data_IF_436661570702
#
_entry.id   IF_436661570702
#
_cell.length_a   1.000
_cell.length_b   1.000
_cell.length_c   1.000
_cell.angle_alpha   90.00
_cell.angle_beta   90.00
_cell.angle_gamma   90.00
#
_symmetry.space_group_name_H-M   'P 1'
#
loop_
_entity.id
_entity.type
_entity.pdbx_description
1 polymer ?
#
# COMPACT_ATOMS: atom_id res chain seq x y z
N UNK A 1 -7.64 11.58 14.01
CA UNK A 1 -6.81 11.18 12.53
C UNK A 1 -6.18 9.60 13.42
N UNK A 2 -6.30 8.83 12.78
CA UNK A 2 -5.82 7.40 13.27
C UNK A 2 -4.82 6.84 12.12
N UNK A 3 -3.78 6.26 12.69
CA UNK A 3 -2.97 5.23 11.72
C UNK A 3 -3.54 3.99 11.64
N UNK A 4 -3.43 3.35 9.81
CA UNK A 4 -3.38 2.05 9.51
C UNK A 4 -2.17 1.75 9.77
N UNK A 5 -1.66 1.22 9.92
CA UNK A 5 -0.52 -0.03 10.26
C UNK A 5 -0.80 -1.42 9.22
N UNK A 6 -0.28 -1.83 7.93
CA UNK A 6 -0.30 -3.08 7.31
C UNK A 6 0.87 -3.63 7.33
N UNK A 7 1.29 -4.65 7.76
CA UNK A 7 2.43 -5.65 8.08
C UNK A 7 2.37 -6.63 7.14
N UNK A 8 3.52 -7.04 6.75
CA UNK A 8 3.31 -8.44 5.91
C UNK A 8 5.05 -9.23 6.25
N UNK A 9 5.20 -10.05 5.90
CA UNK A 9 6.22 -10.79 6.34
C UNK A 9 6.87 -11.79 4.93
N UNK A 10 8.17 -11.76 4.26
CA UNK A 10 8.67 -12.22 3.85
C UNK A 10 9.11 -13.93 3.72
N UNK A 11 9.71 -14.38 2.85
CA UNK A 11 10.16 -16.00 2.80
C UNK A 11 10.74 -16.44 3.55
N UNK A 12 11.08 -15.41 4.57
CA UNK A 12 11.99 -15.67 5.72
C UNK A 12 11.54 -15.48 6.93
N UNK A 13 10.39 -14.96 7.02
CA UNK A 13 9.39 -14.36 8.23
C UNK A 13 9.52 -13.26 8.81
N UNK A 14 11.10 -12.86 7.92
CA UNK A 14 11.15 -11.28 8.09
C UNK A 14 9.88 -9.91 7.90
N UNK A 15 9.27 -9.28 8.96
CA UNK A 15 8.41 -8.34 8.60
C UNK A 15 9.20 -7.23 8.33
N UNK A 16 8.08 -6.61 7.29
CA UNK A 16 7.48 -5.17 6.56
C UNK A 16 6.53 -4.26 7.44
N UNK A 17 6.93 -3.19 7.69
CA UNK A 17 5.60 -2.08 7.89
C UNK A 17 5.72 -1.15 7.01
N UNK A 18 3.72 -0.88 6.23
CA UNK A 18 3.62 0.63 6.53
C UNK A 18 2.41 0.52 6.74
N UNK A 19 2.80 2.59 6.82
CA UNK A 19 1.59 2.97 7.99
C UNK A 19 1.12 4.22 7.39
N UNK A 20 -0.51 4.11 7.35
CA UNK A 20 -0.90 5.31 6.61
C UNK A 20 -2.01 6.37 7.59
N UNK A 21 -1.80 7.38 7.49
CA UNK A 21 -2.88 8.75 7.89
C UNK A 21 -4.42 7.85 7.25
N UNK A 22 -5.39 7.76 8.50
CA UNK A 22 -6.62 7.59 8.37
C UNK A 22 -7.40 8.43 8.78
N UNK A 23 -8.88 8.74 8.38
CA UNK A 23 -10.15 9.62 9.15
C UNK A 23 -10.10 8.83 10.90
N UNK A 24 -10.38 9.73 11.62
CA UNK A 24 -10.57 9.42 12.71
C UNK A 24 -11.73 7.95 12.87
N UNK A 25 -11.42 7.15 13.70
CA UNK A 25 -12.29 5.26 13.86
C UNK A 25 -13.44 6.16 14.80
N UNK A 26 -14.65 5.89 14.60
CA UNK A 26 -15.63 6.13 15.94
C UNK A 26 -16.27 4.85 15.66
N UNK A 27 -17.28 4.33 16.79
CA UNK A 27 -18.09 3.52 16.91
C UNK A 27 -19.44 3.54 15.53
N UNK A 28 -19.62 4.75 15.30
CA UNK A 28 -20.36 5.13 14.25
C UNK A 28 -20.16 4.66 12.99
N UNK A 29 -18.58 5.05 12.41
CA UNK A 29 -18.27 4.33 11.54
C UNK A 29 -17.11 3.14 11.02
N UNK A 30 -17.11 2.54 12.01
CA UNK A 30 -16.32 1.66 12.29
C UNK A 30 -16.51 0.74 10.99
N UNK A 31 -17.91 -0.09 10.63
CA UNK A 31 -17.70 -1.15 9.71
C UNK A 31 -17.75 -0.17 8.10
N UNK A 32 -17.91 1.06 7.99
CA UNK A 32 -17.68 1.77 6.76
C UNK A 32 -16.26 1.11 6.41
N UNK A 33 -15.26 1.74 7.91
CA UNK A 33 -13.73 1.88 7.48
C UNK A 33 -13.51 0.40 7.84
N UNK A 34 -13.67 -0.31 8.17
CA UNK A 34 -13.29 -1.98 7.94
C UNK A 34 -13.46 -2.22 6.56
N UNK A 35 -14.50 -2.13 5.96
CA UNK A 35 -14.45 -2.06 4.27
C UNK A 35 -13.90 -1.28 3.42
N UNK A 36 -13.28 -0.10 3.85
CA UNK A 36 -12.37 0.57 2.95
C UNK A 36 -10.54 -0.08 3.81
N UNK A 37 -10.76 -0.46 4.54
CA UNK A 37 -9.49 -1.27 5.09
C UNK A 37 -8.92 -2.33 4.46
N UNK A 38 -9.80 -3.13 4.19
CA UNK A 38 -10.30 -4.45 3.74
C UNK A 38 -9.95 -4.03 2.11
N UNK A 39 -10.20 -3.33 1.39
CA UNK A 39 -10.24 -2.81 -0.43
C UNK A 39 -8.38 -2.31 -0.47
N UNK A 40 -7.95 -1.42 1.05
CA UNK A 40 -6.34 -1.00 0.24
C UNK A 40 -5.87 -2.52 0.73
N UNK A 41 -5.92 -2.96 1.43
CA UNK A 41 -5.31 -4.61 1.44
C UNK A 41 -5.18 -5.24 0.69
N UNK A 42 -6.19 -5.60 0.12
CA UNK A 42 -6.62 -6.68 -1.48
C UNK A 42 -5.79 -5.89 -2.50
N UNK A 43 -6.06 -4.49 -2.83
CA UNK A 43 -5.63 -3.40 -3.70
C UNK A 43 -3.55 -3.74 -3.37
N UNK A 44 -3.45 -3.53 -2.17
CA UNK A 44 -2.02 -3.40 -1.70
C UNK A 44 -0.85 -4.85 -1.91
N UNK A 45 -2.18 -5.66 -2.06
CA UNK A 45 -1.72 -7.40 -1.81
C UNK A 45 -1.89 -7.83 -3.46
N UNK A 46 -2.48 -7.12 -3.95
CA UNK A 46 -2.19 -7.48 -5.86
C UNK A 46 -1.10 -6.82 -6.78
N UNK A 47 -0.22 -6.22 -5.87
CA UNK A 47 1.40 -5.80 -6.16
C UNK A 47 2.76 -6.40 -5.52
N UNK A 48 2.12 -7.39 -4.33
CA UNK A 48 3.14 -7.91 -3.67
C UNK A 48 3.05 -9.26 -3.86
N UNK A 49 4.44 -9.96 -3.66
CA UNK A 49 4.33 -11.74 -3.38
C UNK A 49 3.78 -11.97 -2.39
N UNK A 50 4.18 -11.28 -1.13
CA UNK A 50 4.00 -11.54 0.13
C UNK A 50 2.69 -12.24 0.65
N UNK A 51 2.26 -12.76 1.71
CA UNK A 51 1.20 -13.40 1.99
C UNK A 51 0.83 -12.10 3.46
N UNK A 52 -0.36 -10.91 3.02
CA UNK A 52 -0.44 -9.87 3.85
C UNK A 52 -1.07 -10.50 5.71
N UNK A 53 0.29 -9.98 6.68
CA UNK A 53 -0.09 -10.21 7.88
C UNK A 53 -0.53 -9.13 8.64
N UNK A 54 -1.39 -8.34 9.00
CA UNK A 54 -2.10 -7.80 10.02
C UNK A 54 -2.12 -6.37 9.25
N UNK A 55 -3.79 -6.16 9.37
CA UNK A 55 -4.22 -4.41 9.47
C UNK A 55 -4.58 -4.62 10.98
N UNK A 56 -4.17 -3.46 11.28
CA UNK A 56 -4.33 -2.88 12.82
C UNK A 56 -5.75 -2.00 13.37
N UNK A 57 -6.31 -1.36 12.32
CA UNK A 57 -7.43 -0.80 12.20
C UNK A 57 -8.92 -2.19 12.14
N UNK A 58 -9.15 -3.26 11.44
CA UNK A 58 -9.77 -4.87 11.57
C UNK A 58 -9.05 -5.53 11.77
N UNK A 59 -8.59 -6.75 12.52
CA UNK A 59 -7.55 -7.70 12.83
C UNK A 59 -8.26 -8.44 11.55
N UNK A 60 -7.61 -7.94 10.26
CA UNK A 60 -8.42 -8.94 8.79
C UNK A 60 -6.56 -9.46 8.86
N UNK A 61 -6.86 -11.30 9.18
CA UNK A 61 -6.11 -11.67 8.87
C UNK A 61 -6.26 -13.11 7.81
N UNK A 62 -5.14 -12.74 7.22
CA UNK A 62 -5.13 -13.69 5.81
C UNK A 62 -4.34 -15.22 6.36
N UNK A 63 -4.83 -16.02 5.66
CA UNK A 63 -4.54 -17.29 6.20
C UNK A 63 -3.21 -17.73 6.15
N UNK A 64 -2.06 -18.43 7.40
CA UNK A 64 -1.24 -18.54 7.70
C UNK A 64 -0.74 -19.93 6.76
N UNK A 65 -1.31 -20.21 5.61
CA UNK A 65 -1.02 -20.77 4.67
C UNK A 65 -0.93 -20.85 3.04
N UNK A 66 -0.81 -19.10 3.20
CA UNK A 66 -0.66 -18.59 2.16
C UNK A 66 1.16 -18.84 2.10
N UNK A 67 1.68 -19.53 0.73
CA UNK A 67 3.19 -19.14 0.58
C UNK A 67 3.86 -18.03 0.75
N UNK A 68 4.69 -18.02 1.52
CA UNK A 68 5.41 -16.73 1.43
C UNK A 68 6.10 -16.37 0.47
N UNK A 69 6.25 -15.56 -1.06
CA UNK A 69 7.41 -15.87 -1.73
C UNK A 69 7.40 -14.64 -2.06
N UNK A 70 8.89 -13.57 -2.32
CA UNK A 70 8.78 -12.30 -2.24
C UNK A 70 9.88 -12.24 -1.20
N UNK A 71 10.83 -10.79 -1.75
CA UNK A 71 12.13 -10.63 -1.08
C UNK A 71 11.98 -9.44 -0.33
N UNK A 72 11.75 -9.53 0.77
CA UNK A 72 11.77 -7.71 1.30
C UNK A 72 12.48 -6.69 0.82
N UNK A 73 13.59 -7.03 0.64
CA UNK A 73 14.19 -5.86 -0.20
C UNK A 73 13.95 -5.27 -1.48
N UNK A 74 12.82 -5.77 -1.93
CA UNK A 74 12.51 -5.25 -3.35
C UNK A 74 10.79 -4.73 -3.07
N UNK A 75 10.77 -3.15 -2.83
CA UNK A 75 10.11 -2.16 -2.40
C UNK A 75 9.40 -1.41 -3.81
N UNK A 76 8.05 -1.21 -3.35
CA UNK A 76 7.37 -0.18 -4.16
C UNK A 76 7.76 1.29 -3.67
N UNK A 77 8.18 2.15 -3.87
CA UNK A 77 7.88 3.41 -2.91
C UNK A 77 6.30 4.25 -4.19
N UNK A 78 5.67 4.13 -3.45
CA UNK A 78 4.17 4.73 -3.30
C UNK A 78 4.61 6.27 -3.09
N UNK A 79 4.32 7.26 -4.43
CA UNK A 79 3.79 8.82 -3.85
C UNK A 79 2.78 9.04 -4.19
N UNK A 80 1.82 9.95 -3.21
CA UNK A 80 0.80 10.58 -3.67
C UNK A 80 0.64 11.63 -3.09
N UNK A 81 -0.12 12.48 -3.97
CA UNK A 81 -0.21 14.13 -3.71
C UNK A 81 -1.49 14.39 -2.77
N UNK A 82 -1.26 15.21 -2.06
CA UNK A 82 -2.34 15.96 -0.84
C UNK A 82 -3.06 16.67 -2.26
N UNK A 83 -4.65 16.59 -2.30
CA UNK A 83 -5.55 17.57 -2.95
C UNK A 83 -5.51 18.66 -2.77
N UNK A 84 -5.18 19.34 -2.17
CA UNK A 84 -5.67 20.57 -0.56
C UNK A 84 -4.19 21.52 -1.50
N UNK A 85 -3.26 20.74 -1.08
CA UNK A 85 -1.86 21.96 -1.29
C UNK A 85 -1.00 21.02 -1.73
N UNK A 86 -1.16 19.92 -2.54
CA UNK A 86 -0.22 19.76 -3.93
C UNK A 86 0.94 19.16 -3.42
N UNK A 87 1.15 18.85 -2.11
CA UNK A 87 2.39 18.28 -1.29
C UNK A 87 2.67 16.68 -1.72
N UNK A 88 3.78 16.33 -1.77
CA UNK A 88 4.19 15.05 -1.88
C UNK A 88 4.63 14.38 -1.17
N UNK A 89 3.85 13.19 -0.80
CA UNK A 89 4.16 12.36 0.54
C UNK A 89 4.44 10.64 -0.56
N UNK A 90 5.37 9.84 0.45
CA UNK A 90 5.40 8.51 0.17
C UNK A 90 5.62 7.61 1.04
N UNK A 91 5.30 6.21 0.71
CA UNK A 91 5.33 4.70 1.49
C UNK A 91 5.96 4.51 0.70
N UNK A 92 6.79 3.77 1.75
CA UNK A 92 7.89 1.89 1.51
C UNK A 92 6.61 1.01 1.15
N UNK A 93 6.62 0.39 -0.05
CA UNK A 93 5.98 -1.40 0.37
C UNK A 93 6.67 -2.31 0.12
N UNK A 94 6.93 -2.90 0.94
CA UNK A 94 7.94 -4.32 0.93
C UNK A 94 7.30 -5.41 0.11
N UNK A 95 8.44 -6.42 -0.18
CA UNK A 95 7.65 -7.46 -1.08
C UNK A 95 7.08 -7.27 -2.53
N UNK A 96 7.50 -6.09 -3.04
CA UNK A 96 7.22 -5.88 -4.42
C UNK A 96 7.45 -7.24 -5.55
N UNK A 97 6.08 -7.40 -6.05
CA UNK A 97 5.73 -8.79 -6.90
C UNK A 97 6.82 -8.71 -7.78
N UNK A 98 7.74 -9.31 -8.71
CA UNK A 98 8.62 -9.31 -9.69
C UNK A 98 7.80 -9.25 -11.20
N UNK A 99 6.56 -10.03 -10.78
CA UNK A 99 5.33 -10.38 -12.16
C UNK A 99 4.48 -8.91 -12.75
N UNK A 100 4.65 -7.82 -11.63
CA UNK A 100 3.67 -7.04 -11.59
C UNK A 100 3.77 -6.20 -12.52
N UNK A 101 3.16 -5.59 -13.51
CA UNK A 101 2.98 -4.76 -15.04
C UNK A 101 3.81 -3.75 -14.90
N UNK A 102 5.02 -3.53 -14.87
CA UNK A 102 5.90 -2.70 -15.08
C UNK A 102 6.38 -1.69 -16.12
N UNK A 103 6.86 -0.45 -16.79
CA UNK A 103 7.25 0.04 -17.53
C UNK A 103 8.33 0.87 -16.98
N UNK A 104 9.05 1.14 -18.07
CA UNK A 104 10.50 1.70 -17.76
C UNK A 104 10.73 3.20 -18.09
N UNK A 105 10.76 4.27 -17.38
CA UNK A 105 10.61 5.63 -17.47
C UNK A 105 11.90 6.46 -16.77
N UNK A 106 12.37 7.22 -17.63
CA UNK A 106 13.36 7.94 -16.67
C UNK A 106 14.50 7.47 -16.40
N UNK A 107 14.86 6.26 -17.22
CA UNK A 107 15.55 5.36 -16.09
C UNK A 107 14.73 4.42 -14.36
N UNK A 108 13.72 4.69 -14.64
CA UNK A 108 12.91 4.31 -13.21
C UNK A 108 11.98 3.20 -13.75
N UNK A 109 11.90 1.77 -13.20
CA UNK A 109 10.98 0.92 -13.22
C UNK A 109 9.70 0.94 -12.34
N UNK A 110 8.76 1.97 -13.03
CA UNK A 110 7.57 2.34 -12.37
C UNK A 110 5.82 0.84 -12.45
N UNK A 111 5.12 0.80 -11.64
CA UNK A 111 4.02 0.03 -11.92
C UNK A 111 3.43 1.15 -13.41
N UNK A 112 2.70 0.24 -14.32
CA UNK A 112 2.09 0.49 -15.49
C UNK A 112 1.14 1.69 -14.62
N UNK A 113 0.64 2.74 -14.95
CA UNK A 113 -0.25 3.69 -14.83
C UNK A 113 -1.51 3.43 -15.68
N UNK A 114 -1.23 2.35 -16.99
CA UNK A 114 -2.30 1.91 -17.50
C UNK A 114 -2.87 0.51 -17.25
N UNK A 115 -2.20 0.14 -15.92
CA UNK A 115 -2.61 -1.43 -15.47
C UNK A 115 -4.03 -1.06 -14.66
N UNK A 116 -5.07 -2.39 -14.30
CA UNK A 116 -6.28 -2.23 -13.68
C UNK A 116 -5.45 -2.14 -11.88
N UNK A 117 -4.09 -2.85 -11.94
CA UNK A 117 -3.21 -2.84 -10.44
C UNK A 117 -3.18 -1.50 -9.92
N UNK A 118 -2.82 -0.60 -10.70
CA UNK A 118 -2.60 1.03 -10.60
C UNK A 118 -3.83 1.40 -10.43
N UNK A 119 -4.57 2.05 -11.11
CA UNK A 119 -5.98 1.88 -10.76
C UNK A 119 -6.97 1.77 -9.50
N UNK A 120 -6.61 0.50 -9.53
CA UNK A 120 -7.55 -0.43 -8.17
C UNK A 120 -6.74 0.33 -7.13
N UNK A 121 -5.33 0.60 -6.94
CA UNK A 121 -4.47 1.23 -6.17
C UNK A 121 -4.97 3.07 -5.93
N UNK A 122 -5.08 3.68 -6.55
CA UNK A 122 -5.35 4.51 -6.90
C UNK A 122 -6.57 4.76 -5.97
N UNK A 123 -7.39 4.19 -6.50
CA UNK A 123 -8.70 4.42 -6.06
C UNK A 123 -8.97 3.85 -4.32
N UNK A 124 -8.50 2.69 -4.03
CA UNK A 124 -8.33 2.46 -2.70
C UNK A 124 -7.67 3.62 -1.85
N UNK A 125 -6.29 4.32 -2.03
CA UNK A 125 -5.70 5.25 -1.53
C UNK A 125 -6.36 6.21 -1.61
N UNK A 126 -7.13 6.64 -2.52
CA UNK A 126 -7.79 7.97 -2.38
C UNK A 126 -9.03 7.69 -1.71
N UNK A 127 -9.96 6.73 -1.39
CA UNK A 127 -11.08 6.64 -0.15
C UNK A 127 -10.66 6.63 0.84
N UNK A 128 -9.38 6.46 1.67
CA UNK A 128 -9.52 5.84 2.54
C UNK A 128 -8.37 6.48 3.44
N UNK A 129 -7.09 7.21 2.46
CA UNK A 129 -5.89 7.10 2.78
C UNK A 129 -5.94 8.70 3.05
N UNK A 130 -5.49 9.49 3.67
CA UNK A 130 -5.20 11.03 4.05
C UNK A 130 -3.91 11.13 4.07
N UNK A 131 -3.54 12.12 3.56
CA UNK A 131 -2.23 12.97 3.65
C UNK A 131 -2.38 13.32 5.56
N UNK A 132 -0.84 14.01 5.80
CA UNK A 132 -0.43 14.02 7.24
C UNK A 132 -1.26 15.49 7.42
N UNK A 133 -2.26 16.42 6.77
CA UNK A 133 -2.86 17.30 6.68
C UNK A 133 -4.18 17.14 7.00
N UNK A 134 -4.50 15.77 6.54
CA UNK A 134 -6.14 15.14 6.51
C UNK A 134 -6.83 15.52 5.87
N UNK A 135 -6.11 15.86 4.67
CA UNK A 135 -7.04 16.02 3.06
C UNK A 135 -6.37 14.62 2.61
N UNK A 136 -7.82 14.66 1.72
CA UNK A 136 -7.11 13.05 0.52
C UNK A 136 -6.03 13.38 -0.34
N UNK A 137 -6.26 12.09 -1.01
CA UNK A 137 -4.58 11.97 -1.01
C UNK A 137 -5.02 11.60 -2.89
N UNK A 138 -4.21 11.91 -3.83
CA UNK A 138 -4.08 11.17 -5.08
C UNK A 138 -2.95 10.52 -5.25
N UNK A 139 -2.64 9.30 -5.83
CA UNK A 139 -1.59 8.67 -6.49
C UNK A 139 -1.25 9.14 -7.22
N UNK A 140 0.28 9.27 -7.59
CA UNK A 140 0.78 9.81 -8.53
C UNK A 140 1.91 8.96 -9.46
N UNK A 141 2.69 7.95 -8.46
CA UNK A 141 3.44 7.11 -8.86
C UNK A 141 3.86 6.14 -7.76
N UNK A 142 4.18 4.97 -8.41
CA UNK A 142 4.77 3.87 -8.21
C UNK A 142 6.14 2.89 -8.44
N UNK A 143 7.00 3.48 -7.91
CA UNK A 143 8.65 3.34 -8.44
C UNK A 143 8.86 1.95 -7.72
N UNK A 144 9.29 0.98 -8.38
CA UNK A 144 10.41 0.03 -7.46
C UNK A 144 11.78 0.48 -7.14
N UNK A 145 11.95 -0.06 -6.02
CA UNK A 145 12.99 0.43 -5.66
C UNK A 145 13.63 -0.85 -4.98
N UNK A 146 15.11 -0.82 -5.15
CA UNK A 146 15.90 -1.97 -4.50
C UNK A 146 16.50 -1.68 -2.95
N UNK A 147 17.21 -2.05 -2.14
CA UNK A 147 18.01 -1.75 -1.47
C UNK A 147 19.10 -1.17 -1.84
N UNK A 148 19.33 -0.12 -1.80
CA UNK A 148 20.93 0.71 -2.57
C UNK A 148 21.98 0.19 -2.52
N UNK A 149 22.30 -0.21 -3.73
CA UNK A 149 23.73 -0.24 -4.27
C UNK A 149 24.68 0.29 -3.58
#
# INVERSE_FOLDING_TARGET
MDILTVSRADQSREGTRTSFNVAEITAANFDAQAGLATSLVDALGDIVLAGAHRVAIAHVYESGAKAYAGDREAKWLITVEDTTNHKLFSYELGTADPAAPVINQGGKTLLDPTSPKFSALGSALSNYILSPYGNGVTLQTVEKVGRNL
#
